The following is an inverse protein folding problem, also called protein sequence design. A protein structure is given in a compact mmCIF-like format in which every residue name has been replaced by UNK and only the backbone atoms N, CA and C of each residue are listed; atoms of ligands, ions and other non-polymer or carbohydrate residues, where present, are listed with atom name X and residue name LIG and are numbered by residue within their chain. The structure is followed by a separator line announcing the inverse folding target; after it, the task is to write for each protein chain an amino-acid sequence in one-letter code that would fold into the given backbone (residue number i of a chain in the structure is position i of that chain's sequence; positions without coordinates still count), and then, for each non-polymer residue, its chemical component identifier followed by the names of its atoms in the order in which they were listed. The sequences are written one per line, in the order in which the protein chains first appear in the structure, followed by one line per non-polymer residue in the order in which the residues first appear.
data_IF_327011067188
#
_entry.id   IF_327011067188
#
_cell.length_a   1.000
_cell.length_b   1.000
_cell.length_c   1.000
_cell.angle_alpha   90.00
_cell.angle_beta   90.00
_cell.angle_gamma   90.00
#
_symmetry.space_group_name_H-M   'P 1'
#
loop_
_entity.id
_entity.type
_entity.pdbx_description
1 polymer ?
#
# COMPACT_ATOMS: atom_id res chain seq x y z
N UNK A 1 43.17 -20.90 -25.03
CA UNK A 1 42.29 -20.37 -24.41
C UNK A 1 40.87 -19.95 -25.19
N UNK A 2 39.98 -20.56 -24.23
CA UNK A 2 38.76 -20.10 -25.06
C UNK A 2 38.56 -18.42 -24.45
N UNK A 3 37.46 -17.52 -25.29
CA UNK A 3 37.62 -16.36 -25.00
C UNK A 3 36.18 -16.15 -23.39
N UNK A 4 36.28 -15.13 -22.66
CA UNK A 4 35.53 -15.20 -21.32
C UNK A 4 34.15 -14.84 -22.51
N UNK A 5 33.29 -15.35 -21.60
CA UNK A 5 31.96 -15.05 -22.12
C UNK A 5 31.84 -13.54 -22.09
N UNK A 6 31.30 -12.27 -23.07
CA UNK A 6 31.10 -11.45 -22.74
C UNK A 6 29.56 -10.79 -21.69
N UNK A 7 29.17 -11.31 -21.77
CA UNK A 7 27.66 -10.94 -20.33
C UNK A 7 28.45 -11.52 -19.34
N UNK A 8 28.75 -10.92 -18.03
CA UNK A 8 28.73 -11.66 -16.79
C UNK A 8 27.55 -12.46 -16.27
N UNK A 9 28.01 -13.66 -15.33
CA UNK A 9 27.12 -14.39 -15.56
C UNK A 9 25.90 -13.77 -14.16
N UNK A 10 24.75 -13.42 -14.51
CA UNK A 10 23.40 -12.77 -13.91
C UNK A 10 22.95 -13.72 -12.93
N UNK A 11 23.05 -13.65 -11.73
CA UNK A 11 22.32 -14.25 -10.41
C UNK A 11 21.02 -13.86 -10.39
N UNK A 12 20.14 -15.10 -10.89
CA UNK A 12 18.43 -15.22 -11.04
C UNK A 12 17.98 -15.72 -9.92
N UNK A 13 17.36 -14.83 -8.62
CA UNK A 13 16.35 -15.46 -8.04
C UNK A 13 15.10 -15.92 -8.57
N UNK A 14 14.69 -17.08 -8.55
CA UNK A 14 12.73 -17.55 -8.56
C UNK A 14 12.00 -17.48 -7.79
N UNK A 15 11.02 -16.71 -7.65
CA UNK A 15 9.48 -16.68 -6.81
C UNK A 15 8.45 -16.93 -7.04
N UNK A 16 7.64 -17.01 -6.60
CA UNK A 16 5.84 -17.09 -7.34
C UNK A 16 5.14 -16.44 -6.16
N UNK A 17 4.26 -15.59 -7.11
CA UNK A 17 3.89 -14.75 -6.49
C UNK A 17 1.88 -14.79 -7.48
N UNK A 18 1.02 -14.65 -6.14
CA UNK A 18 -0.13 -14.25 -7.08
C UNK A 18 -0.62 -12.97 -7.49
N UNK A 19 -1.17 -12.93 -8.89
CA UNK A 19 -2.18 -11.73 -9.50
C UNK A 19 -2.68 -10.99 -8.29
N UNK A 20 -2.99 -10.29 -8.21
CA UNK A 20 -3.76 -8.97 -6.97
C UNK A 20 -4.73 -8.92 -8.04
N UNK A 21 -5.98 -8.48 -7.64
CA UNK A 21 -7.46 -8.00 -7.98
C UNK A 21 -7.06 -6.51 -9.36
N UNK A 22 -5.86 -5.43 -8.78
CA UNK A 22 -5.87 -4.80 -9.02
C UNK A 22 -4.71 -5.05 -10.27
N UNK A 23 -4.64 -6.27 -11.19
CA UNK A 23 -3.50 -6.71 -11.94
C UNK A 23 -2.05 -6.56 -11.81
N UNK A 24 -1.71 -6.51 -10.31
CA UNK A 24 0.02 -6.21 -9.65
C UNK A 24 0.41 -7.20 -9.17
N UNK A 25 1.38 -7.87 -9.16
CA UNK A 25 2.15 -8.74 -8.22
C UNK A 25 2.87 -7.63 -7.17
N UNK A 26 3.22 -8.31 -5.97
CA UNK A 26 4.25 -7.71 -4.94
C UNK A 26 5.48 -8.54 -5.15
N UNK A 27 6.68 -8.02 -5.16
CA UNK A 27 8.14 -8.64 -4.78
C UNK A 27 8.94 -7.43 -4.29
N UNK A 28 9.34 -7.70 -3.48
CA UNK A 28 10.09 -7.34 -2.55
C UNK A 28 9.79 -6.20 -1.76
N UNK A 29 7.87 -6.11 -1.65
CA UNK A 29 7.40 -4.85 -0.97
C UNK A 29 7.16 -3.93 -2.15
N UNK A 30 7.40 -4.26 -3.58
CA UNK A 30 7.08 -3.25 -4.61
C UNK A 30 6.22 -3.68 -5.60
N UNK A 31 5.58 -3.14 -6.69
CA UNK A 31 4.26 -3.83 -7.31
C UNK A 31 4.59 -3.58 -8.45
N UNK A 32 4.43 -4.72 -9.37
CA UNK A 32 4.52 -4.10 -10.85
C UNK A 32 3.38 -5.12 -11.22
N UNK A 33 2.96 -4.53 -12.61
CA UNK A 33 1.78 -4.84 -13.31
C UNK A 33 1.99 -5.52 -14.03
N UNK A 34 1.08 -6.88 -14.12
CA UNK A 34 0.75 -7.70 -15.38
C UNK A 34 -0.20 -7.41 -16.39
N UNK A 35 -0.46 -8.03 -17.16
CA UNK A 35 -1.56 -8.22 -18.07
C UNK A 35 -2.87 -8.76 -17.28
N UNK A 36 -4.33 -7.38 -17.37
CA UNK A 36 -5.38 -8.23 -16.51
C UNK A 36 -5.97 -9.49 -16.71
N UNK A 37 -5.77 -10.09 -17.60
CA UNK A 37 -6.17 -11.28 -17.83
C UNK A 37 -5.55 -12.43 -16.90
N UNK A 38 -4.63 -12.12 -16.49
CA UNK A 38 -3.72 -13.29 -15.34
C UNK A 38 -3.60 -12.75 -13.81
N UNK A 39 -5.10 -11.63 -13.69
CA UNK A 39 -5.55 -11.79 -12.25
C UNK A 39 -5.93 -12.94 -11.31
N UNK A 40 -5.79 -13.34 -10.38
CA UNK A 40 -5.84 -14.44 -9.45
C UNK A 40 -4.80 -15.16 -9.84
N UNK A 41 -3.98 -15.68 -10.64
CA UNK A 41 -3.10 -16.47 -11.28
C UNK A 41 -1.97 -16.29 -10.42
N UNK A 42 -1.41 -17.39 -10.49
CA UNK A 42 0.23 -17.53 -9.91
C UNK A 42 1.32 -17.21 -10.63
N UNK A 43 1.87 -16.59 -10.91
CA UNK A 43 3.41 -16.41 -11.79
C UNK A 43 4.57 -16.58 -11.35
N UNK A 44 5.10 -17.45 -12.03
CA UNK A 44 6.37 -16.92 -11.46
C UNK A 44 7.75 -15.72 -12.01
N UNK A 45 8.19 -15.37 -11.12
CA UNK A 45 8.94 -14.14 -10.80
C UNK A 45 10.79 -14.56 -10.83
N UNK A 46 11.49 -14.08 -12.31
CA UNK A 46 12.87 -14.09 -12.19
C UNK A 46 13.20 -12.58 -11.70
N UNK A 47 13.92 -12.69 -10.96
CA UNK A 47 14.67 -11.04 -10.25
C UNK A 47 15.88 -11.04 -10.64
N UNK A 48 16.46 -10.35 -11.39
CA UNK A 48 17.74 -9.69 -11.12
C UNK A 48 18.27 -8.67 -10.96
N UNK A 49 19.80 -8.06 -10.76
CA UNK A 49 19.80 -7.14 -10.09
C UNK A 49 19.26 -5.62 -10.79
N UNK A 50 18.65 -5.50 -11.50
CA UNK A 50 18.06 -4.38 -12.71
C UNK A 50 16.92 -4.65 -12.66
N UNK A 51 16.44 -6.39 -12.92
CA UNK A 51 14.58 -6.23 -13.67
C UNK A 51 13.90 -6.89 -12.80
N UNK A 52 12.93 -7.57 -13.25
CA UNK A 52 11.87 -7.78 -12.42
C UNK A 52 11.04 -8.86 -13.90
N UNK A 53 10.98 -9.49 -13.92
CA UNK A 53 10.56 -10.32 -14.97
C UNK A 53 9.52 -11.69 -14.59
N UNK A 54 8.14 -11.39 -15.47
CA UNK A 54 7.29 -12.06 -15.14
C UNK A 54 6.73 -13.47 -16.01
N UNK A 55 6.57 -14.39 -15.38
CA UNK A 55 6.29 -15.60 -16.38
C UNK A 55 5.19 -16.21 -15.46
N UNK A 56 4.07 -16.27 -16.61
CA UNK A 56 3.14 -17.37 -16.41
C UNK A 56 3.26 -18.40 -17.31
N UNK A 57 2.99 -19.55 -16.75
CA UNK A 57 3.77 -21.07 -17.60
C UNK A 57 4.71 -21.21 -18.31
N UNK A 58 5.44 -20.61 -17.62
CA UNK A 58 6.92 -20.67 -18.63
C UNK A 58 7.21 -19.82 -19.62
N UNK A 59 5.94 -18.58 -19.89
CA UNK A 59 6.28 -17.72 -20.93
C UNK A 59 6.04 -16.34 -20.55
N UNK A 60 6.85 -15.60 -20.34
CA UNK A 60 7.09 -14.05 -20.27
C UNK A 60 5.86 -13.63 -20.57
N UNK A 61 5.06 -12.65 -19.30
CA UNK A 61 3.98 -11.67 -19.80
C UNK A 61 4.58 -10.30 -19.59
N UNK A 62 4.89 -10.11 -18.72
CA UNK A 62 5.87 -8.97 -18.54
C UNK A 62 7.10 -8.75 -18.33
N UNK A 63 8.06 -7.52 -18.32
CA UNK A 63 9.25 -7.10 -17.33
C UNK A 63 9.28 -5.82 -17.15
N UNK A 64 10.23 -5.61 -16.04
CA UNK A 64 10.17 -4.30 -15.28
C UNK A 64 10.88 -3.78 -15.06
N UNK A 65 11.35 -2.73 -15.22
CA UNK A 65 13.23 -2.04 -13.89
C UNK A 65 12.93 -2.21 -12.65
N UNK A 66 13.98 -3.56 -11.90
CA UNK A 66 13.10 -3.21 -10.48
C UNK A 66 13.42 -2.10 -9.59
N UNK A 67 12.01 -1.62 -9.02
CA UNK A 67 12.22 -0.23 -8.29
C UNK A 67 13.02 -0.61 -6.55
N UNK A 68 13.62 0.52 -6.86
CA UNK A 68 14.45 0.95 -4.86
C UNK A 68 13.54 1.21 -4.09
N UNK A 69 13.75 1.09 -2.84
CA UNK A 69 13.18 1.41 -1.77
C UNK A 69 11.53 0.22 -1.98
N UNK A 70 10.92 0.65 -1.13
CA UNK A 70 9.37 -0.29 -0.33
C UNK A 70 8.48 0.85 -1.32
N UNK A 71 7.37 0.21 -1.50
CA UNK A 71 5.60 0.44 -1.45
C UNK A 71 5.56 1.38 -2.94
N UNK A 72 6.44 0.61 -3.83
CA UNK A 72 6.38 1.38 -5.34
C UNK A 72 5.91 0.79 -6.21
N UNK A 73 5.10 1.47 -6.77
CA UNK A 73 3.92 1.03 -8.15
C UNK A 73 4.73 1.12 -9.41
N UNK A 74 5.13 0.11 -10.07
CA UNK A 74 5.71 -0.19 -11.31
C UNK A 74 4.63 -0.03 -12.50
N UNK A 75 4.15 0.81 -12.96
CA UNK A 75 2.59 0.33 -13.52
C UNK A 75 2.88 0.76 -15.41
N UNK A 76 2.81 -0.37 -16.51
CA UNK A 76 2.59 -0.27 -17.41
C UNK A 76 1.35 -0.27 -18.29
N UNK A 77 0.66 0.99 -18.80
CA UNK A 77 -0.42 0.89 -19.56
C UNK A 77 -1.27 0.15 -20.02
N UNK A 78 -0.25 -0.32 -20.93
CA UNK A 78 -1.04 -1.95 -21.61
C UNK A 78 -1.47 -3.10 -20.99
N UNK A 79 -0.87 -3.05 -19.44
CA UNK A 79 -1.38 -4.35 -19.14
C UNK A 79 -2.77 -4.00 -18.44
N UNK A 80 -3.39 -2.67 -18.36
CA UNK A 80 -4.30 -2.43 -17.81
C UNK A 80 -5.71 -2.91 -18.88
N UNK A 81 -7.08 -3.29 -18.03
CA UNK A 81 -7.83 -4.22 -19.08
C UNK A 81 -8.11 -3.06 -20.25
N UNK A 82 -8.80 -3.18 -21.51
CA UNK A 82 -10.07 -2.18 -22.13
C UNK A 82 -10.92 -2.19 -21.47
N UNK A 83 -11.40 -3.63 -20.83
CA UNK A 83 -12.54 -3.44 -20.09
C UNK A 83 -12.69 -2.89 -18.77
N UNK A 84 -11.65 -2.43 -18.08
CA UNK A 84 -11.99 -1.03 -17.13
C UNK A 84 -13.26 -0.11 -17.33
N UNK A 85 -13.91 -0.25 -18.54
CA UNK A 85 -15.15 0.46 -18.73
C UNK A 85 -16.53 -0.27 -18.22
N UNK A 86 -16.14 -1.52 -18.07
CA UNK A 86 -17.99 -2.62 -17.80
C UNK A 86 -18.41 -3.04 -17.28
N UNK A 87 -17.40 -3.89 -16.74
CA UNK A 87 -17.58 -5.47 -16.07
C UNK A 87 -16.55 -5.60 -14.80
N UNK A 88 -16.75 -5.44 -13.67
CA UNK A 88 -15.96 -6.00 -12.39
C UNK A 88 -16.79 -6.10 -10.82
N UNK A 89 -16.62 -7.08 -10.14
CA UNK A 89 -17.29 -7.11 -9.22
C UNK A 89 -17.00 -6.34 -7.81
N UNK A 90 -16.15 -5.55 -8.23
CA UNK A 90 -15.84 -4.42 -7.13
C UNK A 90 -15.33 -3.08 -7.89
N UNK A 91 -16.52 -2.39 -7.97
CA UNK A 91 -16.18 -0.96 -8.64
C UNK A 91 -15.92 -0.38 -7.70
N UNK A 92 -15.48 1.46 -7.83
CA UNK A 92 -15.41 2.31 -6.86
C UNK A 92 -16.68 2.56 -5.98
N UNK A 93 -17.84 2.22 -7.02
CA UNK A 93 -19.15 2.65 -5.89
C UNK A 93 -19.77 1.23 -5.59
N UNK A 94 -19.11 0.12 -5.54
CA UNK A 94 -19.29 -1.15 -4.94
C UNK A 94 -18.57 -1.46 -3.83
N UNK A 95 -17.30 -0.80 -3.76
CA UNK A 95 -16.45 -0.89 -2.62
C UNK A 95 -16.88 0.79 -1.63
N UNK A 96 -17.56 1.83 -2.01
CA UNK A 96 -18.08 2.58 -0.90
C UNK A 96 -19.39 2.22 -0.04
N UNK A 97 -20.12 1.33 -0.96
CA UNK A 97 -21.37 0.52 -0.07
C UNK A 97 -21.17 -0.34 0.33
N UNK A 98 -20.11 -1.36 -0.28
CA UNK A 98 -19.21 -2.37 1.03
C UNK A 98 -18.94 -1.50 2.49
N UNK A 99 -18.18 -0.02 1.96
CA UNK A 99 -17.39 0.32 2.86
C UNK A 99 -18.78 0.18 4.12
N UNK A 100 -19.87 1.15 3.82
CA UNK A 100 -20.82 1.15 4.47
C UNK A 100 -21.83 0.61 4.94
N UNK A 101 -21.36 -0.57 4.68
CA UNK A 101 -22.35 -1.95 4.79
C UNK A 101 -21.64 -2.52 6.48
N UNK A 102 -20.38 -2.12 6.69
CA UNK A 102 -19.05 -2.61 7.61
C UNK A 102 -19.22 -1.11 8.99
N UNK A 103 -19.65 0.05 8.62
CA UNK A 103 -19.78 1.28 9.26
C UNK A 103 -19.19 2.20 8.51
N UNK A 104 -19.75 3.39 9.37
CA UNK A 104 -19.46 4.72 8.90
C UNK A 104 -18.02 5.03 9.00
N UNK A 105 -16.77 4.90 9.88
CA UNK A 105 -15.42 5.04 9.68
C UNK A 105 -14.83 4.36 8.54
N UNK A 106 -15.14 3.26 8.57
CA UNK A 106 -14.71 2.21 7.29
C UNK A 106 -15.20 2.88 6.21
N UNK A 107 -16.02 3.69 5.80
CA UNK A 107 -16.81 4.18 4.75
C UNK A 107 -16.40 5.44 4.36
N UNK A 108 -15.45 6.20 5.75
CA UNK A 108 -15.11 7.38 5.58
C UNK A 108 -13.21 6.92 5.02
N UNK A 109 -12.79 5.86 5.99
CA UNK A 109 -11.62 5.39 5.12
C UNK A 109 -11.18 4.82 3.94
N UNK A 110 -12.36 4.06 3.64
CA UNK A 110 -12.51 4.36 2.04
C UNK A 110 -12.47 4.88 0.54
N UNK A 111 -13.32 5.76 1.44
CA UNK A 111 -13.64 7.47 0.75
C UNK A 111 -12.14 8.10 0.53
N UNK A 112 -11.37 8.51 1.79
CA UNK A 112 -10.52 9.24 1.50
C UNK A 112 -9.04 8.57 0.95
N UNK A 113 -9.36 7.33 0.99
CA UNK A 113 -8.36 6.61 0.31
C UNK A 113 -8.19 6.41 -1.20
N UNK A 114 -9.74 6.11 -1.75
CA UNK A 114 -10.13 6.53 -2.93
C UNK A 114 -9.68 7.98 -3.50
N UNK A 115 -9.61 8.73 -2.94
CA UNK A 115 -9.67 10.36 -3.44
C UNK A 115 -8.21 10.78 -3.14
N UNK A 116 -7.48 10.37 -2.00
CA UNK A 116 -6.44 10.87 -1.96
C UNK A 116 -5.51 10.46 -2.45
N UNK A 117 -4.87 9.32 -3.06
CA UNK A 117 -4.13 8.63 -3.77
C UNK A 117 -3.70 8.95 -5.48
N UNK A 118 -2.61 9.69 -5.77
CA UNK A 118 -2.37 10.29 -6.58
C UNK A 118 -2.79 8.96 -8.23
N UNK A 119 -2.75 7.47 -7.58
CA UNK A 119 -2.98 7.01 -8.88
C UNK A 119 -4.39 6.00 -8.58
N UNK A 120 -5.57 5.99 -8.67
CA UNK A 120 -6.64 5.28 -8.42
C UNK A 120 -6.18 3.42 -8.28
N UNK A 121 -5.47 2.81 -8.84
CA UNK A 121 -4.97 1.70 -8.62
C UNK A 121 -4.31 1.69 -6.94
N UNK A 122 -3.38 2.45 -6.83
CA UNK A 122 -2.72 2.15 -5.32
C UNK A 122 -4.16 2.18 -4.10
N UNK A 123 -5.16 3.13 -4.37
CA UNK A 123 -6.36 3.62 -3.76
C UNK A 123 -7.63 2.32 -3.45
N UNK A 124 -7.54 1.86 -4.52
CA UNK A 124 -8.46 0.50 -5.28
C UNK A 124 -7.87 -0.96 -4.38
N UNK A 125 -6.26 -0.97 -4.74
CA UNK A 125 -5.50 -2.08 -4.23
C UNK A 125 -5.58 -1.78 -2.06
N UNK A 126 -5.26 -0.80 -1.82
CA UNK A 126 -5.82 -0.32 -0.30
C UNK A 126 -6.96 -0.76 0.05
N UNK A 127 -8.20 -0.59 -0.72
CA UNK A 127 -9.16 -0.56 -0.19
C UNK A 127 -9.39 -2.72 -0.46
N UNK A 128 -8.99 -3.18 -1.73
CA UNK A 128 -9.16 -4.51 -1.25
C UNK A 128 -8.08 -4.84 -0.04
N UNK A 129 -7.34 -4.79 0.01
CA UNK A 129 -6.53 -5.32 1.16
C UNK A 129 -7.36 -4.95 2.49
N UNK A 130 -8.14 -3.94 2.68
CA UNK A 130 -8.97 -3.70 3.76
C UNK A 130 -10.31 -4.47 3.59
N UNK A 131 -10.91 -4.57 2.79
CA UNK A 131 -11.74 -6.55 2.68
C UNK A 131 -10.83 -6.89 2.65
N UNK A 132 -9.82 -7.77 2.84
CA UNK A 132 -9.33 -8.95 3.09
C UNK A 132 -8.74 -8.48 5.19
N UNK A 133 -8.90 -7.72 5.57
CA UNK A 133 -8.87 -7.31 6.75
C UNK A 133 -9.84 -7.42 7.72
N UNK A 134 -11.25 -7.13 7.14
CA UNK A 134 -12.45 -7.67 7.59
C UNK A 134 -12.91 -8.97 7.42
N UNK A 135 -12.47 -9.79 6.31
CA UNK A 135 -12.53 -11.23 6.19
C UNK A 135 -12.03 -12.11 7.42
N UNK A 136 -10.70 -11.64 7.84
CA UNK A 136 -9.45 -12.05 8.94
C UNK A 136 -9.99 -11.43 10.44
N UNK A 137 -10.41 -10.44 10.68
CA UNK A 137 -10.50 -10.06 11.95
C UNK A 137 -12.11 -9.67 12.33
N UNK A 138 -12.95 -10.15 11.16
CA UNK A 138 -14.63 -9.18 11.61
C UNK A 138 -14.67 -7.62 11.71
N UNK A 139 -16.12 -7.34 11.10
CA UNK A 139 -16.33 -6.28 10.72
C UNK A 139 -16.38 -5.54 12.01
N UNK A 140 -16.55 -5.88 13.37
CA UNK A 140 -17.19 -4.78 14.02
C UNK A 140 -15.78 -4.26 14.56
N UNK A 141 -14.38 -5.44 14.73
CA UNK A 141 -12.63 -5.11 14.50
C UNK A 141 -12.54 -4.05 13.72
N UNK A 142 -12.82 -4.25 12.36
CA UNK A 142 -12.17 -3.24 11.28
C UNK A 142 -13.16 -2.06 11.61
N UNK A 143 -14.30 -2.10 12.02
CA UNK A 143 -14.81 -0.65 12.36
C UNK A 143 -14.34 0.14 13.25
N UNK A 144 -13.84 -0.47 14.42
CA UNK A 144 -13.26 0.33 15.12
C UNK A 144 -11.81 0.67 15.25
N UNK A 145 -11.02 -0.09 14.31
CA UNK A 145 -9.59 -0.12 13.81
C UNK A 145 -9.88 1.15 12.49
N UNK A 146 -10.91 1.39 11.82
CA UNK A 146 -10.83 2.58 11.12
C UNK A 146 -11.28 3.82 12.06
N UNK A 147 -12.14 3.80 13.09
CA UNK A 147 -12.85 4.89 13.92
C UNK A 147 -10.96 5.41 14.58
N UNK A 148 -9.93 4.57 14.75
CA UNK A 148 -8.83 4.59 15.16
C UNK A 148 -7.90 5.49 14.41
N UNK A 149 -8.35 5.00 13.31
CA UNK A 149 -7.38 5.73 11.94
C UNK A 149 -7.64 6.77 11.81
N UNK A 150 -9.22 7.29 11.70
CA UNK A 150 -9.78 8.34 11.65
C UNK A 150 -9.55 9.38 12.63
N UNK A 151 -9.50 8.95 13.82
CA UNK A 151 -9.33 9.44 14.61
C UNK A 151 -7.27 10.49 14.63
N UNK A 152 -6.57 9.34 14.44
CA UNK A 152 -5.28 9.67 13.99
C UNK A 152 -5.12 10.06 12.73
N UNK A 153 -5.77 10.95 12.31
CA UNK A 153 -6.50 11.16 10.41
C UNK A 153 -5.13 10.19 9.95
N UNK A 154 -4.65 9.04 10.11
CA UNK A 154 -3.99 7.83 8.86
C UNK A 154 -5.34 7.24 8.34
N UNK A 155 -5.02 7.69 6.94
CA UNK A 155 -5.54 7.19 6.05
C UNK A 155 -4.94 6.02 5.03
N UNK A 156 -4.50 4.68 5.65
CA UNK A 156 -3.84 3.86 4.61
C UNK A 156 -4.21 2.35 5.52
N UNK A 157 -4.22 1.34 4.44
CA UNK A 157 -4.33 0.16 4.49
C UNK A 157 -3.47 -0.19 5.72
N UNK A 158 -1.67 0.33 5.95
CA UNK A 158 -0.72 -0.18 6.40
C UNK A 158 -1.55 0.26 7.57
N UNK A 159 -2.24 1.56 8.30
CA UNK A 159 -2.08 2.02 9.55
C UNK A 159 -3.30 1.18 10.15
N UNK A 160 -4.76 0.39 9.51
CA UNK A 160 -5.67 -0.23 9.74
C UNK A 160 -4.99 -1.69 10.45
N UNK A 161 -4.09 -2.14 9.53
CA UNK A 161 -3.36 -3.19 9.77
C UNK A 161 -2.55 -3.17 11.15
N UNK A 162 -2.13 -2.18 11.08
CA UNK A 162 -1.10 -2.26 12.44
C UNK A 162 -2.32 -2.04 13.66
N UNK A 163 -2.93 -1.44 13.72
CA UNK A 163 -4.26 -1.18 14.53
C UNK A 163 -4.64 -2.42 15.01
N UNK A 164 -4.74 -3.04 14.32
CA UNK A 164 -5.10 -4.83 14.01
C UNK A 164 -4.59 -5.63 14.83
N UNK A 165 -3.23 -5.74 14.27
CA UNK A 165 -1.95 -6.79 14.77
C UNK A 165 -2.01 -6.07 16.44
N UNK A 166 -2.03 -4.71 16.25
CA UNK A 166 -1.39 -4.80 17.55
C UNK A 166 -3.03 -4.56 18.92
N UNK A 167 -4.07 -5.26 18.08
CA UNK A 167 -5.47 -4.94 18.91
C UNK A 167 -5.36 -3.33 19.76
N UNK A 168 -4.80 -2.64 18.80
CA UNK A 168 -5.15 -1.28 19.37
C UNK A 168 -6.44 -0.39 19.16
N UNK A 169 -7.63 -1.55 18.04
CA UNK A 169 -9.09 -1.54 18.52
C UNK A 169 -10.07 -1.60 19.33
N UNK A 170 -9.00 -2.27 20.43
CA UNK A 170 -10.01 -2.78 21.41
C UNK A 170 -9.17 -1.89 22.94
N UNK A 171 -8.27 -0.67 22.50
CA UNK A 171 -7.98 0.61 23.33
C UNK A 171 -8.79 1.84 23.28
N UNK A 172 -9.11 2.00 24.21
CA UNK A 172 -9.63 3.08 24.23
C UNK A 172 -9.09 4.38 23.44
N UNK A 173 -9.88 5.06 22.44
CA UNK A 173 -9.48 5.94 21.35
C UNK A 173 -8.73 7.12 21.96
N UNK A 174 -7.85 7.03 20.92
CA UNK A 174 -6.65 8.85 21.43
C UNK A 174 -7.93 9.71 21.38
N UNK A 175 -7.59 10.44 22.77
CA UNK A 175 -8.22 11.69 22.95
C UNK A 175 -7.82 12.65 21.79
N UNK A 176 -8.99 13.58 21.76
CA UNK A 176 -8.20 14.98 20.68
C UNK A 176 -6.67 15.55 21.38
N UNK A 177 -5.81 15.94 21.29
CA UNK A 177 -4.79 16.38 21.02
C UNK A 177 -4.90 16.97 22.59
N UNK A 178 -4.30 16.79 23.92
CA UNK A 178 -4.58 16.99 25.00
C UNK A 178 -3.31 18.82 24.73
N UNK A 179 -4.03 19.78 24.26
CA UNK A 179 -3.50 21.25 24.43
C UNK A 179 -2.96 21.03 25.65
N UNK A 180 -1.64 20.01 25.93
CA UNK A 180 -0.41 20.21 26.70
C UNK A 180 -0.01 21.40 26.60
N UNK A 181 0.16 22.62 27.18
CA UNK A 181 1.08 23.88 26.78
C UNK A 181 2.60 23.16 27.17
N UNK A 182 3.54 23.16 26.01
CA UNK A 182 4.69 22.32 26.20
C UNK A 182 5.57 22.56 27.85
N UNK A 183 5.75 21.76 28.70
CA UNK A 183 6.46 22.33 29.74
C UNK A 183 7.31 23.23 29.49
N UNK A 184 7.60 23.98 30.14
CA UNK A 184 8.41 25.06 30.20
C UNK A 184 9.32 24.83 30.90
N UNK A 185 10.57 24.03 30.29
CA UNK A 185 11.73 23.86 30.83
C UNK A 185 12.24 25.04 31.00
N UNK A 186 13.19 24.82 32.44
CA UNK A 186 14.17 26.28 32.72
C UNK A 186 15.26 26.45 31.45
N UNK A 187 15.28 25.17 30.21
CA UNK A 187 16.93 25.13 29.71
C UNK A 187 16.46 25.85 27.92
N UNK A 188 15.07 26.53 27.78
CA UNK A 188 14.41 27.83 26.89
C UNK A 188 15.08 28.63 26.97
N UNK A 189 16.65 29.14 26.54
CA UNK A 189 17.04 30.08 26.46
C UNK A 189 16.53 31.14 25.45
N UNK A 190 15.35 32.45 25.76
CA UNK A 190 14.57 33.02 25.40
C UNK A 190 15.82 33.56 24.46
N UNK A 191 14.65 34.45 23.15
CA UNK A 191 15.19 34.93 22.00
C UNK A 191 16.01 36.55 22.88
N UNK A 192 16.18 36.73 24.02
CA UNK A 192 16.88 38.04 24.88
C UNK A 192 18.10 37.41 24.85
N UNK A 193 18.78 36.32 25.13
CA UNK A 193 19.82 35.55 24.99
C UNK A 193 20.93 35.87 23.59
N UNK A 194 20.21 36.39 22.87
CA UNK A 194 20.52 36.69 21.33
C UNK A 194 20.77 38.52 21.15
N UNK A 195 20.61 38.91 21.88
CA UNK A 195 20.33 40.73 21.63
C UNK A 195 21.39 41.39 22.73
N UNK A 196 22.50 40.36 23.30
CA UNK A 196 23.56 41.03 23.43
C UNK A 196 25.19 40.39 23.24
N UNK A 197 25.05 41.60 21.69
CA UNK A 197 26.45 41.94 21.55
C UNK A 197 27.27 42.38 22.02
N UNK A 198 28.55 41.60 22.24
CA UNK A 198 29.64 42.56 22.64
C UNK A 198 31.01 42.28 21.80
N UNK A 199 31.50 42.73 21.86
CA UNK A 199 32.41 44.12 22.85
C UNK A 199 32.43 45.61 22.79
#
# INVERSE_FOLDING_TARGET
MRPLPPQRYEFAEWRKAKVNLDYHVEVDRNYYSVPYPLVGETVDIRLTDGLVEILHRGKRVACHSRATGRGRSVTQIQHMPASHRRHREWTPSKLRRWAESVGPHTAQLVVTILEEKPHPEQGFRSCLGIIHLARKYGSDRLEAAAARACAARTFSYSSVKSILAHNLDQAPLPGPPDNQATPVHPNLRGPDYYAGGGP
#
